data_IF_061993927105
#
_entry.id   IF_061993927105
#
_cell.length_a   1.000
_cell.length_b   1.000
_cell.length_c   1.000
_cell.angle_alpha   90.00
_cell.angle_beta   90.00
_cell.angle_gamma   90.00
#
_symmetry.space_group_name_H-M   'P 1'
#
loop_
_entity.id
_entity.type
_entity.pdbx_description
1 polymer ?
#
# COMPACT_ATOMS: atom_id res chain seq x y z
N UNK A 1 11.13 24.85 -7.13
CA UNK A 1 12.60 24.34 -6.72
C UNK A 1 13.68 23.46 -6.97
N UNK A 2 14.45 23.15 -7.52
CA UNK A 2 15.49 21.67 -7.40
C UNK A 2 15.91 21.28 -5.75
N UNK A 3 15.57 20.38 -5.03
CA UNK A 3 16.63 19.75 -3.67
C UNK A 3 17.07 18.87 -3.92
N UNK A 4 18.21 18.30 -2.76
CA UNK A 4 18.75 17.11 -3.23
C UNK A 4 18.26 15.69 -2.20
N UNK A 5 17.45 15.01 -2.56
CA UNK A 5 16.94 14.29 -2.18
C UNK A 5 17.59 12.85 -2.11
N UNK A 6 17.88 12.10 -0.46
CA UNK A 6 18.31 10.71 -0.52
C UNK A 6 17.04 9.91 -0.77
N UNK A 7 17.33 8.89 -1.48
CA UNK A 7 16.00 8.05 -2.03
C UNK A 7 16.48 6.66 -1.76
N UNK A 8 16.01 5.62 -0.66
CA UNK A 8 15.95 4.37 -0.17
C UNK A 8 14.85 3.57 -1.01
N UNK A 9 15.13 2.28 -1.41
CA UNK A 9 14.58 1.28 -1.56
C UNK A 9 14.44 1.14 -3.54
N UNK A 10 15.77 2.29 -4.18
CA UNK A 10 16.10 2.20 -5.49
C UNK A 10 16.64 0.84 -5.68
N UNK A 11 16.69 0.29 -7.04
CA UNK A 11 17.09 -0.83 -7.43
C UNK A 11 17.47 -1.75 -6.44
N UNK A 12 16.86 -2.24 -6.05
CA UNK A 12 16.75 -3.42 -4.69
C UNK A 12 18.19 -2.54 -3.93
N UNK A 13 18.73 -1.95 -3.97
CA UNK A 13 19.87 -1.25 -2.78
C UNK A 13 19.43 -1.30 -1.66
N UNK A 14 20.65 -2.22 -1.00
CA UNK A 14 20.27 -1.76 0.48
C UNK A 14 20.68 -0.58 0.97
N UNK A 15 21.11 0.62 0.22
CA UNK A 15 21.57 1.74 0.39
C UNK A 15 20.68 3.09 0.01
N UNK A 16 21.55 4.01 0.24
CA UNK A 16 20.53 5.49 -0.09
C UNK A 16 21.22 6.26 -1.54
N UNK A 17 20.15 6.10 -2.42
CA UNK A 17 20.73 7.56 -3.79
C UNK A 17 20.44 8.63 -3.90
N UNK A 18 21.70 9.41 -3.68
CA UNK A 18 20.83 10.90 -3.66
C UNK A 18 20.69 11.45 -5.83
N UNK A 19 19.92 11.91 -5.29
CA UNK A 19 19.22 12.86 -6.54
C UNK A 19 19.13 13.84 -6.54
N UNK A 20 18.79 14.93 -7.61
CA UNK A 20 18.22 16.05 -7.45
C UNK A 20 17.17 15.87 -8.07
N UNK A 21 15.96 16.64 -7.18
CA UNK A 21 14.60 16.69 -7.99
C UNK A 21 14.16 18.12 -7.51
N UNK A 22 13.05 18.33 -8.64
CA UNK A 22 11.58 19.05 -8.33
C UNK A 22 11.37 19.01 -6.89
N UNK A 23 11.37 19.94 -5.80
CA UNK A 23 10.55 19.96 -4.57
C UNK A 23 9.14 18.89 -4.65
N UNK A 24 8.58 19.86 -5.68
CA UNK A 24 7.12 19.82 -6.06
C UNK A 24 6.66 18.35 -6.45
N UNK A 25 7.39 17.87 -6.66
CA UNK A 25 7.46 16.06 -7.34
C UNK A 25 7.85 15.28 -6.34
N UNK A 26 8.14 15.70 -4.89
CA UNK A 26 8.70 15.34 -3.73
C UNK A 26 7.51 14.88 -3.11
N UNK A 27 6.57 13.58 -3.38
CA UNK A 27 5.29 13.90 -2.32
C UNK A 27 5.28 12.40 -2.51
N UNK A 28 4.07 11.87 -1.26
CA UNK A 28 3.86 10.56 -1.03
C UNK A 28 2.58 10.52 -2.31
N UNK A 29 3.09 8.96 -2.85
CA UNK A 29 2.82 8.67 -3.68
C UNK A 29 2.50 8.91 -5.40
N UNK A 30 3.38 9.61 -5.55
CA UNK A 30 4.39 10.55 -6.57
C UNK A 30 4.70 9.08 -7.46
N UNK A 31 5.22 9.36 -8.59
CA UNK A 31 6.22 7.97 -9.39
C UNK A 31 6.97 8.50 -9.99
N UNK A 32 8.51 7.49 -9.84
CA UNK A 32 9.50 8.19 -10.46
C UNK A 32 9.54 7.03 -10.68
N UNK A 33 10.84 7.38 -12.26
CA UNK A 33 11.42 6.07 -12.91
C UNK A 33 12.61 6.29 -12.57
N UNK A 34 13.71 5.07 -12.56
CA UNK A 34 14.89 4.78 -12.07
C UNK A 34 15.85 3.68 -12.74
N UNK A 35 16.62 4.17 -13.65
CA UNK A 35 17.24 2.39 -14.62
C UNK A 35 16.11 2.35 -15.06
N UNK A 36 15.49 2.34 -15.43
CA UNK A 36 14.37 1.72 -16.30
C UNK A 36 12.83 1.33 -15.37
N UNK A 37 13.44 1.13 -14.38
CA UNK A 37 11.98 0.97 -13.22
C UNK A 37 11.72 1.66 -12.73
N UNK A 38 9.98 1.23 -12.20
CA UNK A 38 9.20 2.69 -11.73
C UNK A 38 8.81 2.35 -10.59
N UNK A 39 9.30 3.41 -9.57
CA UNK A 39 9.16 3.32 -8.40
C UNK A 39 7.99 4.22 -7.84
N UNK A 40 7.60 4.56 -6.59
CA UNK A 40 6.32 5.04 -5.93
C UNK A 40 7.20 5.63 -4.75
N UNK A 41 6.84 6.87 -4.56
CA UNK A 41 6.97 7.61 -3.06
C UNK A 41 6.14 6.86 -2.20
N UNK A 42 6.73 6.48 -0.97
CA UNK A 42 6.17 5.67 0.03
C UNK A 42 5.76 6.83 1.46
N UNK A 43 7.07 7.36 1.68
CA UNK A 43 7.50 8.35 2.69
C UNK A 43 8.37 9.73 2.07
N UNK A 44 8.21 10.91 2.52
CA UNK A 44 8.83 11.73 2.21
C UNK A 44 9.14 12.25 4.01
N UNK A 45 10.75 12.70 4.36
CA UNK A 45 10.98 12.93 5.27
C UNK A 45 11.82 14.71 5.22
N UNK A 46 12.36 15.09 6.04
CA UNK A 46 13.42 16.23 5.97
C UNK A 46 13.64 16.29 7.48
N UNK A 47 15.13 15.87 7.03
CA UNK A 47 16.28 16.06 8.34
C UNK A 47 17.84 17.55 8.01
N UNK A 48 17.16 18.22 8.97
CA UNK A 48 17.85 19.41 8.39
C UNK A 48 17.30 20.40 7.07
N UNK A 49 18.74 20.35 6.31
CA UNK A 49 18.43 20.85 4.96
C UNK A 49 18.14 20.18 3.93
N UNK A 50 17.74 18.65 4.56
CA UNK A 50 18.25 17.27 3.70
C UNK A 50 16.71 16.80 3.57
N UNK A 51 16.51 16.14 2.19
CA UNK A 51 15.47 15.37 2.24
C UNK A 51 15.39 14.05 1.63
N UNK A 52 14.50 13.56 2.15
CA UNK A 52 14.97 11.49 2.63
C UNK A 52 13.62 11.23 1.83
N UNK A 53 13.65 10.09 0.96
CA UNK A 53 12.48 9.45 0.56
C UNK A 53 12.79 7.74 0.61
N UNK A 54 11.68 7.18 0.62
CA UNK A 54 11.26 5.40 0.77
C UNK A 54 10.45 5.35 -0.61
N UNK A 55 11.05 4.51 -1.27
CA UNK A 55 10.54 4.22 -2.59
C UNK A 55 10.14 2.53 -2.30
N UNK A 56 9.22 2.26 -3.43
CA UNK A 56 9.16 0.76 -3.36
C UNK A 56 9.05 0.78 -5.19
N UNK A 57 9.67 -0.19 -5.41
CA UNK A 57 9.03 -0.78 -7.34
C UNK A 57 7.47 -0.92 -7.41
N UNK A 58 6.94 -0.17 -8.06
CA UNK A 58 5.53 0.17 -8.74
C UNK A 58 5.08 -1.82 -8.75
N UNK A 59 5.51 -2.15 -9.44
CA UNK A 59 5.19 -3.75 -9.86
C UNK A 59 5.72 -4.66 -8.73
N UNK A 60 5.66 -4.38 -7.42
CA UNK A 60 6.02 -4.89 -6.05
C UNK A 60 4.79 -4.51 -5.10
N UNK A 61 4.05 -2.76 -5.68
CA UNK A 61 2.82 -2.88 -4.83
C UNK A 61 1.46 -3.77 -5.43
N UNK A 62 0.89 -4.48 -4.73
CA UNK A 62 -0.13 -5.52 -5.23
C UNK A 62 -1.80 -4.42 -4.71
N UNK A 63 -1.45 -3.44 -5.24
CA UNK A 63 -2.87 -2.53 -4.39
C UNK A 63 -2.70 -0.89 -5.18
N UNK A 64 -3.92 -0.64 -6.25
CA UNK A 64 -3.66 0.60 -7.17
C UNK A 64 -4.27 1.77 -5.87
N UNK A 65 -3.07 2.49 -5.69
CA UNK A 65 -3.68 3.90 -5.37
C UNK A 65 -4.43 4.87 -6.32
N UNK A 66 -5.43 4.77 -6.10
CA UNK A 66 -7.07 6.00 -6.89
C UNK A 66 -5.93 7.70 -6.87
N UNK A 67 -5.60 8.05 -8.34
CA UNK A 67 -5.60 9.32 -8.48
C UNK A 67 -4.27 9.52 -8.69
N UNK A 68 -3.36 9.09 -8.74
CA UNK A 68 -1.74 9.12 -8.87
C UNK A 68 -1.62 9.49 -10.40
N UNK A 69 -0.44 10.82 -10.29
CA UNK A 69 0.14 11.24 -11.23
C UNK A 69 1.43 10.33 -11.39
N UNK A 70 1.61 10.46 -12.74
CA UNK A 70 3.03 9.90 -13.39
C UNK A 70 3.97 10.87 -13.81
N UNK A 71 5.06 10.40 -13.71
CA UNK A 71 6.78 11.51 -14.01
C UNK A 71 7.29 10.58 -14.24
N UNK A 72 8.10 10.87 -15.60
CA UNK A 72 8.67 9.78 -16.11
C UNK A 72 9.81 10.76 -16.25
N UNK A 73 11.06 10.53 -15.92
CA UNK A 73 12.34 10.72 -15.41
C UNK A 73 13.41 9.49 -16.24
N UNK A 74 14.22 10.31 -17.34
CA UNK A 74 15.15 9.66 -17.99
C UNK A 74 16.42 10.46 -17.92
N UNK A 75 17.70 9.40 -17.94
CA UNK A 75 18.72 9.80 -17.35
C UNK A 75 19.48 11.22 -17.90
N UNK A 76 19.77 12.23 -16.89
CA UNK A 76 20.82 12.95 -17.67
C UNK A 76 20.11 14.34 -17.97
N UNK A 77 19.36 15.14 -17.23
CA UNK A 77 18.14 16.10 -17.67
C UNK A 77 17.77 16.38 -18.33
N UNK A 78 16.33 16.08 -18.45
CA UNK A 78 15.35 17.32 -19.17
C UNK A 78 13.87 16.90 -18.71
N UNK A 79 13.18 17.90 -18.47
CA UNK A 79 11.75 17.95 -18.71
C UNK A 79 10.69 17.27 -18.83
N UNK A 80 9.48 16.83 -17.66
CA UNK A 80 8.75 16.25 -17.58
C UNK A 80 7.68 16.57 -18.92
N UNK A 81 7.94 14.85 -19.41
CA UNK A 81 7.13 14.60 -20.36
C UNK A 81 5.92 13.81 -19.67
N UNK A 82 4.94 14.40 -19.56
CA UNK A 82 3.06 13.94 -19.61
C UNK A 82 2.97 12.96 -20.27
N UNK A 83 3.41 11.80 -20.30
CA UNK A 83 2.99 10.33 -21.26
C UNK A 83 1.49 10.25 -20.76
N UNK A 84 0.44 10.71 -20.96
CA UNK A 84 -0.83 10.26 -21.61
C UNK A 84 -0.65 8.57 -21.79
N UNK A 85 -0.67 7.35 -20.92
CA UNK A 85 -0.74 6.18 -21.34
C UNK A 85 -1.87 6.02 -20.74
N UNK A 86 -3.16 5.58 -21.01
CA UNK A 86 -3.54 4.75 -22.44
C UNK A 86 -4.32 3.46 -22.19
N UNK A 87 -5.31 4.09 -22.49
CA UNK A 87 -6.86 2.58 -22.33
C UNK A 87 -5.83 1.33 -22.75
N UNK A 88 -5.80 0.61 -21.64
CA UNK A 88 -5.99 -1.22 -22.02
C UNK A 88 -5.65 -1.62 -20.85
N UNK A 89 -7.00 -2.27 -20.14
CA UNK A 89 -6.78 -2.69 -19.36
C UNK A 89 -8.34 -2.77 -18.36
N UNK A 90 -9.57 -2.22 -18.31
CA UNK A 90 -10.72 -1.87 -18.14
C UNK A 90 -11.16 -3.48 -18.11
N UNK A 91 -10.79 -4.55 -18.66
CA UNK A 91 -11.93 -5.73 -18.71
C UNK A 91 -11.27 -6.87 -17.71
N UNK A 92 -9.91 -7.03 -17.21
CA UNK A 92 -9.41 -7.87 -16.30
C UNK A 92 -9.18 -7.36 -14.96
N UNK A 93 -8.90 -5.91 -14.90
CA UNK A 93 -9.28 -5.38 -13.40
C UNK A 93 -10.73 -5.90 -12.94
N UNK A 94 -11.88 -5.39 -13.49
CA UNK A 94 -12.75 -5.84 -13.31
C UNK A 94 -13.48 -6.89 -12.88
N UNK A 95 -13.00 -8.18 -13.54
CA UNK A 95 -13.30 -9.52 -12.97
C UNK A 95 -12.75 -9.86 -11.71
N UNK A 96 -11.27 -9.46 -11.10
CA UNK A 96 -10.62 -9.48 -10.35
C UNK A 96 -11.03 -8.96 -9.15
N UNK A 97 -11.58 -7.82 -9.42
CA UNK A 97 -12.37 -7.30 -8.28
C UNK A 97 -13.87 -7.58 -7.79
N UNK A 98 -14.17 -8.34 -8.45
CA UNK A 98 -15.50 -9.25 -7.97
C UNK A 98 -15.09 -10.27 -7.88
N UNK A 99 -14.44 -11.21 -8.24
CA UNK A 99 -13.72 -12.08 -7.32
C UNK A 99 -13.04 -11.96 -6.03
N UNK A 100 -12.25 -10.99 -5.82
CA UNK A 100 -12.29 -10.41 -4.73
C UNK A 100 -13.39 -9.89 -3.53
N UNK A 101 -14.22 -9.26 -4.06
CA UNK A 101 -15.60 -9.11 -3.73
C UNK A 101 -15.94 -10.56 -3.44
N UNK A 102 -16.85 -11.21 -3.97
CA UNK A 102 -16.90 -12.58 -3.62
C UNK A 102 -16.37 -13.12 -2.34
N UNK A 103 -15.16 -13.01 -2.59
CA UNK A 103 -13.57 -13.63 -1.36
C UNK A 103 -14.21 -13.21 0.25
N UNK A 104 -13.96 -11.95 0.06
CA UNK A 104 -14.56 -10.95 1.19
C UNK A 104 -15.77 -11.23 2.33
N UNK A 105 -17.32 -11.33 1.28
CA UNK A 105 -18.42 -11.47 1.74
C UNK A 105 -18.27 -13.19 2.06
N UNK A 106 -17.83 -14.37 1.82
CA UNK A 106 -17.45 -15.64 2.21
C UNK A 106 -16.52 -15.34 3.22
N UNK A 107 -15.44 -14.80 3.34
CA UNK A 107 -14.53 -14.43 4.85
C UNK A 107 -15.86 -13.67 6.03
N UNK A 108 -16.08 -12.89 5.65
CA UNK A 108 -17.53 -11.94 7.06
C UNK A 108 -18.24 -13.09 7.09
N UNK A 109 -19.21 -13.81 6.36
CA UNK A 109 -20.04 -14.84 6.91
C UNK A 109 -19.89 -16.09 7.77
N UNK A 110 -18.25 -16.03 7.77
CA UNK A 110 -17.69 -17.45 8.40
C UNK A 110 -17.18 -16.78 9.87
N UNK A 111 -16.71 -15.52 9.72
CA UNK A 111 -16.46 -14.73 10.86
C UNK A 111 -17.55 -14.82 11.52
N UNK A 112 -18.64 -14.27 10.97
CA UNK A 112 -19.81 -13.91 11.84
C UNK A 112 -20.38 -15.60 12.32
N UNK A 113 -20.34 -16.36 11.53
CA UNK A 113 -20.81 -17.84 12.26
C UNK A 113 -19.40 -17.90 13.58
N UNK A 114 -18.43 -17.82 13.26
CA UNK A 114 -17.96 -18.02 14.54
C UNK A 114 -17.94 -17.42 15.57
N UNK A 115 -18.52 -16.15 15.33
CA UNK A 115 -18.71 -15.44 16.84
C UNK A 115 -20.09 -15.79 17.08
N UNK A 116 -20.72 -16.16 16.47
CA UNK A 116 -22.44 -17.22 16.91
C UNK A 116 -22.11 -18.15 18.04
N UNK A 117 -21.11 -18.55 17.22
CA UNK A 117 -20.36 -19.97 18.04
C UNK A 117 -19.76 -19.47 19.09
N UNK A 118 -19.10 -18.62 18.92
CA UNK A 118 -18.31 -17.97 20.17
C UNK A 118 -19.49 -17.64 21.48
N UNK A 119 -20.27 -17.04 20.93
CA UNK A 119 -21.26 -16.38 21.89
C UNK A 119 -22.01 -17.51 22.25
N UNK A 120 -22.41 -19.03 22.04
CA UNK A 120 -23.23 -20.02 22.06
C UNK A 120 -22.32 -20.32 23.44
N UNK A 121 -20.78 -20.67 23.23
CA UNK A 121 -19.79 -21.27 23.89
C UNK A 121 -19.92 -20.43 25.24
N UNK A 122 -19.57 -18.97 25.05
CA UNK A 122 -19.73 -18.67 26.56
C UNK A 122 -20.98 -18.38 27.46
N UNK A 123 -22.13 -18.59 26.75
CA UNK A 123 -23.27 -19.04 27.73
C UNK A 123 -23.68 -20.48 28.13
N UNK A 124 -22.74 -21.29 27.57
CA UNK A 124 -22.72 -23.02 28.45
C UNK A 124 -22.01 -22.99 29.38
N UNK A 125 -20.70 -21.96 29.23
CA UNK A 125 -19.74 -21.70 30.12
C UNK A 125 -20.39 -20.98 31.52
N UNK A 126 -21.44 -20.02 31.27
CA UNK A 126 -21.33 -19.00 32.33
C UNK A 126 -22.71 -19.79 33.10
N UNK A 127 -23.33 -20.62 32.23
CA UNK A 127 -24.56 -21.55 32.59
C UNK A 127 -23.53 -22.82 33.72
N UNK A 128 -22.42 -23.77 33.40
CA UNK A 128 -21.81 -24.38 34.01
C UNK A 128 -20.95 -23.78 35.43
N UNK A 129 -20.94 -22.43 34.92
CA UNK A 129 -20.14 -21.59 36.52
C UNK A 129 -21.70 -21.50 37.26
N UNK A 130 -22.42 -21.39 36.77
CA UNK A 130 -23.50 -20.86 38.34
C UNK A 130 -24.22 -21.90 38.55
N UNK A 131 -24.28 -23.17 37.69
CA UNK A 131 -24.20 -24.61 37.99
C UNK A 131 -23.30 -25.29 39.16
N UNK A 132 -21.86 -24.70 38.84
CA UNK A 132 -21.00 -25.07 39.75
C UNK A 132 -20.70 -23.89 41.13
N UNK A 133 -21.23 -22.97 41.00
CA UNK A 133 -21.36 -21.97 41.85
C UNK A 133 -22.63 -22.68 42.78
N UNK A 134 -23.98 -22.87 42.11
CA UNK A 134 -24.86 -23.86 43.07
C UNK A 134 -24.56 -24.84 44.05
N UNK A 135 -23.82 -25.59 43.85
CA UNK A 135 -23.40 -26.69 44.13
C UNK A 135 -22.52 -26.65 45.16
N UNK A 136 -22.02 -25.35 45.22
CA UNK A 136 -20.62 -25.25 46.26
C UNK A 136 -21.39 -23.89 47.67
N UNK A 137 -23.06 -23.70 47.35
CA UNK A 137 -23.70 -23.32 48.90
C UNK A 137 -24.13 -24.80 49.49
#
# INVERSE_FOLDING_TARGET
MQVRCAFYGLANQAGKTELLIEEECLRVGERLQYNGELYVILSVCTEGDRFHANVALESSRRAPLAGQRQVVWSDGVRRPSWGRRGERGQGEGERRTEELREQLLQAEERLQALLAEREEYAERLEKLIQQLESLHE
#
